data_IF_485717309617
#
_entry.id   IF_485717309617
#
_cell.length_a   1.000
_cell.length_b   1.000
_cell.length_c   1.000
_cell.angle_alpha   90.00
_cell.angle_beta   90.00
_cell.angle_gamma   90.00
#
_symmetry.space_group_name_H-M   'P 1'
#
loop_
_entity.id
_entity.type
_entity.pdbx_description
1 polymer ?
#
# COMPACT_ATOMS: atom_id res chain seq x y z
N UNK A 1 -7.71 -10.81 4.41
CA UNK A 1 -7.46 -9.53 3.32
C UNK A 1 -6.33 -8.27 3.42
N UNK A 2 -6.41 -7.91 4.31
CA UNK A 2 -5.66 -6.15 4.14
C UNK A 2 -4.00 -7.11 4.57
N UNK A 3 -3.83 -7.85 5.41
CA UNK A 3 -2.11 -8.07 4.82
C UNK A 3 -1.84 -9.19 3.90
N UNK A 4 -2.81 -9.45 2.66
CA UNK A 4 -2.95 -10.16 1.69
C UNK A 4 -2.30 -8.96 0.59
N UNK A 5 -3.56 -7.86 0.72
CA UNK A 5 -3.32 -6.68 -0.06
C UNK A 5 -1.94 -6.10 0.24
N UNK A 6 -1.32 -5.76 1.26
CA UNK A 6 -0.23 -5.29 1.84
C UNK A 6 0.71 -5.97 0.84
N UNK A 7 0.89 -6.87 1.51
CA UNK A 7 1.90 -8.33 0.87
C UNK A 7 1.95 -7.91 -0.51
N UNK A 8 0.96 -7.97 -1.70
CA UNK A 8 0.93 -7.72 -3.01
C UNK A 8 1.51 -6.57 -3.40
N UNK A 9 1.70 -5.46 -2.80
CA UNK A 9 2.10 -4.26 -3.12
C UNK A 9 3.82 -4.19 -2.76
N UNK A 10 4.13 -5.70 -1.34
CA UNK A 10 5.30 -5.32 -1.39
C UNK A 10 5.84 -6.34 -2.63
N UNK A 11 5.47 -7.04 -3.04
CA UNK A 11 5.67 -7.67 -3.92
C UNK A 11 5.94 -7.40 -5.23
N UNK A 12 4.58 -6.37 -5.82
CA UNK A 12 5.29 -5.93 -6.51
C UNK A 12 6.55 -4.59 -6.78
N UNK A 13 6.76 -4.05 -5.48
CA UNK A 13 7.80 -3.11 -5.15
C UNK A 13 8.77 -3.96 -4.86
N UNK A 14 8.99 -5.37 -4.73
CA UNK A 14 10.14 -6.34 -4.50
C UNK A 14 10.62 -6.56 -6.14
N UNK A 15 10.05 -6.37 -7.00
CA UNK A 15 9.64 -7.01 -8.23
C UNK A 15 10.50 -5.76 -9.32
N UNK A 16 10.38 -4.77 -8.75
CA UNK A 16 10.77 -3.46 -9.78
C UNK A 16 9.90 -2.95 -10.75
N UNK A 17 8.13 -3.32 -10.27
CA UNK A 17 7.21 -2.65 -11.29
C UNK A 17 6.42 -1.88 -10.66
N UNK A 18 6.54 -0.83 -11.18
CA UNK A 18 6.31 1.00 -11.03
C UNK A 18 4.53 0.85 -10.91
N UNK A 19 4.32 0.43 -12.37
CA UNK A 19 3.06 0.49 -12.53
C UNK A 19 1.86 -0.69 -12.09
N UNK A 20 2.44 -1.39 -11.73
CA UNK A 20 1.76 -3.17 -10.91
C UNK A 20 1.57 -2.66 -9.52
N UNK A 21 3.08 -2.00 -9.16
CA UNK A 21 2.82 -1.22 -7.73
C UNK A 21 1.83 -0.60 -7.30
N UNK A 22 1.70 0.85 -8.63
CA UNK A 22 0.74 1.62 -7.95
C UNK A 22 -0.87 1.07 -8.38
N UNK A 23 -0.94 0.17 -9.19
CA UNK A 23 -2.28 -0.60 -9.48
C UNK A 23 -2.57 -1.09 -8.00
N UNK A 24 -1.82 -2.25 -7.63
CA UNK A 24 -2.21 -2.98 -6.21
C UNK A 24 -2.16 -1.91 -5.28
N UNK A 25 -1.51 -0.89 -5.11
CA UNK A 25 -1.66 0.03 -3.61
C UNK A 25 -2.57 1.21 -4.34
N UNK A 26 -3.42 1.05 -5.17
CA UNK A 26 -5.12 2.03 -5.46
C UNK A 26 -5.92 0.98 -5.02
N UNK A 27 -5.95 -0.82 -4.99
CA UNK A 27 -6.69 -1.59 -4.68
C UNK A 27 -6.82 -1.58 -2.71
N UNK A 28 -5.61 -1.29 -2.38
CA UNK A 28 -5.00 -1.47 -1.11
C UNK A 28 -5.92 -0.70 -0.39
N UNK A 29 -5.89 0.87 -0.89
CA UNK A 29 -6.12 1.96 0.24
C UNK A 29 -7.68 2.04 0.70
N UNK A 30 -8.51 1.59 -0.26
CA UNK A 30 -10.01 1.10 0.33
C UNK A 30 -10.00 0.32 1.31
N UNK A 31 -9.91 -0.59 1.10
CA UNK A 31 -9.32 -2.03 2.15
C UNK A 31 -8.68 -1.27 3.48
N UNK A 32 -7.71 -0.78 3.57
CA UNK A 32 -7.21 -0.32 4.58
C UNK A 32 -8.21 0.95 5.43
N UNK A 33 -8.69 1.92 4.64
CA UNK A 33 -9.61 2.67 5.23
C UNK A 33 -10.80 2.17 5.88
N UNK A 34 -11.78 0.86 5.13
CA UNK A 34 -12.98 -0.01 5.88
C UNK A 34 -11.86 -0.42 7.04
N UNK A 35 -11.32 -1.02 7.01
CA UNK A 35 -10.94 -1.93 8.23
C UNK A 35 -10.29 -0.35 9.56
N UNK A 36 -9.78 0.54 9.05
CA UNK A 36 -10.22 2.03 10.28
C UNK A 36 -11.28 2.15 10.96
N UNK A 37 -12.36 2.24 9.27
CA UNK A 37 -13.45 2.53 9.52
C UNK A 37 -14.22 1.74 10.99
N UNK A 38 -14.11 0.25 10.53
CA UNK A 38 -14.20 -0.83 11.41
C UNK A 38 -13.82 -0.85 13.21
N UNK A 39 -12.90 0.09 13.40
CA UNK A 39 -11.82 0.35 14.18
C UNK A 39 -11.29 -0.73 14.62
N UNK A 40 -10.81 -1.91 13.24
CA UNK A 40 -9.83 -3.09 13.55
C UNK A 40 -8.33 -2.68 13.53
N UNK A 41 -8.34 -1.61 13.11
CA UNK A 41 -6.89 -1.13 13.16
C UNK A 41 -6.96 1.21 13.58
N UNK A 42 -5.84 1.32 13.80
CA UNK A 42 -6.53 2.23 14.35
C UNK A 42 -6.22 3.57 13.21
N UNK A 43 -6.51 4.38 12.92
CA UNK A 43 -6.64 6.31 12.06
C UNK A 43 -5.21 6.04 11.33
N UNK A 44 -4.26 6.17 12.40
CA UNK A 44 -3.15 6.10 12.17
C UNK A 44 -2.38 5.25 12.18
N UNK A 45 -2.62 4.33 12.36
CA UNK A 45 -1.71 2.58 11.51
C UNK A 45 -2.39 2.77 10.12
N UNK A 46 -3.65 2.95 9.70
CA UNK A 46 -3.69 2.94 7.85
C UNK A 46 -3.35 4.54 7.75
N UNK A 47 -3.02 5.18 8.09
CA UNK A 47 -2.34 6.10 7.66
C UNK A 47 -0.76 5.98 7.77
N UNK A 48 -0.49 5.21 8.37
CA UNK A 48 1.41 5.38 8.58
C UNK A 48 1.72 4.13 7.22
N UNK A 49 0.80 3.13 7.25
CA UNK A 49 0.63 2.07 5.65
C UNK A 49 0.76 2.65 4.48
N UNK A 50 -0.28 3.79 4.33
CA UNK A 50 -0.62 4.42 2.87
C UNK A 50 0.62 5.14 2.84
N UNK A 51 1.26 6.31 3.89
CA UNK A 51 2.48 6.61 3.87
C UNK A 51 3.76 5.99 3.53
N UNK A 52 3.94 4.91 3.86
CA UNK A 52 5.58 4.06 3.53
C UNK A 52 5.01 3.36 2.43
N UNK A 53 3.66 2.86 1.91
CA UNK A 53 4.30 2.45 0.41
C UNK A 53 3.89 3.19 -0.41
N UNK A 54 3.43 4.57 -0.11
CA UNK A 54 3.46 5.45 -1.00
C UNK A 54 5.00 6.20 -1.39
N UNK A 55 5.53 6.41 -0.49
CA UNK A 55 7.15 6.67 -0.44
C UNK A 55 7.95 5.56 -0.97
N UNK A 56 7.56 4.43 -0.75
CA UNK A 56 8.31 3.33 -1.69
C UNK A 56 8.18 3.35 -3.22
N UNK A 57 6.59 3.04 -3.45
CA UNK A 57 6.16 3.83 -4.79
C UNK A 57 7.08 4.64 -5.51
N UNK A 58 7.04 5.75 -4.92
CA UNK A 58 7.71 7.06 -5.11
C UNK A 58 9.03 7.60 -5.34
N UNK A 59 10.01 6.46 -4.81
CA UNK A 59 11.49 5.81 -4.71
C UNK A 59 11.49 5.34 -5.62
N UNK A 60 10.77 3.92 -6.40
CA UNK A 60 10.74 3.32 -7.19
C UNK A 60 10.90 3.34 -8.52
N UNK A 61 9.90 4.54 -8.46
CA UNK A 61 9.56 5.65 -9.47
C UNK A 61 10.56 6.69 -10.19
N UNK A 62 11.43 7.23 -9.12
CA UNK A 62 12.27 8.31 -9.43
C UNK A 62 13.93 7.38 -9.29
N UNK A 63 14.01 5.70 -9.18
CA UNK A 63 15.59 4.93 -9.34
C UNK A 63 15.32 4.93 -10.90
N UNK A 64 14.30 5.00 -11.73
CA UNK A 64 14.27 4.77 -13.17
C UNK A 64 14.12 5.93 -13.65
#
# INVERSE_FOLDING_TARGET
MLRTAVKRVLAAIRAGDADTAGTSYRAAVPLLDRMAARGLIHKNTASRHKSRLNKRIHALRQAA
#
